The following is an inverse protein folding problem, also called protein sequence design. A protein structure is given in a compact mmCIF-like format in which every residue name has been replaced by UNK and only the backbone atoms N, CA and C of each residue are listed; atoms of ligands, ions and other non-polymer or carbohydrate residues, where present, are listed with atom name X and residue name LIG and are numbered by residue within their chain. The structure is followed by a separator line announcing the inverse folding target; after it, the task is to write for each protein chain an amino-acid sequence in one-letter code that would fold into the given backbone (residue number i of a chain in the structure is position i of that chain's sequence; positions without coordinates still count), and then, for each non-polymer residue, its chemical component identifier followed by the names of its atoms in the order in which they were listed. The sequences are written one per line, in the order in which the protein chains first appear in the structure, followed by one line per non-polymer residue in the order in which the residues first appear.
data_IF_498292494228
#
_entry.id   IF_498292494228
#
_cell.length_a   1.000
_cell.length_b   1.000
_cell.length_c   1.000
_cell.angle_alpha   90.00
_cell.angle_beta   90.00
_cell.angle_gamma   90.00
#
_symmetry.space_group_name_H-M   'P 1'
#
loop_
_entity.id
_entity.type
_entity.pdbx_description
1 polymer ?
#
# COMPACT_ATOMS: atom_id res chain seq x y z
N UNK A 1 1.19 -7.27 -7.15
CA UNK A 1 2.56 -6.51 -6.96
C UNK A 1 2.95 -6.10 -5.78
N UNK A 2 3.89 -6.10 -5.85
CA UNK A 2 4.95 -5.36 -4.66
C UNK A 2 5.77 -3.98 -4.51
N UNK A 3 5.64 -3.48 -4.78
CA UNK A 3 6.67 -2.31 -4.17
C UNK A 3 7.59 -1.81 -3.09
N UNK A 4 8.83 -1.37 -3.82
CA UNK A 4 9.61 -1.02 -3.12
C UNK A 4 10.24 0.15 -2.61
N UNK A 5 9.24 0.77 -1.76
CA UNK A 5 9.91 2.48 -1.94
C UNK A 5 10.81 2.99 -0.91
N UNK A 6 11.60 1.86 -0.47
CA UNK A 6 12.83 2.13 0.31
C UNK A 6 14.05 2.35 -0.41
N UNK A 7 14.06 3.80 -1.46
CA UNK A 7 15.00 4.22 -2.17
C UNK A 7 14.59 5.95 -1.62
N UNK A 8 15.85 6.58 -1.34
CA UNK A 8 16.02 7.79 -1.37
C UNK A 8 15.45 9.06 -2.84
N UNK A 9 14.96 10.06 -2.29
CA UNK A 9 14.59 10.97 -3.80
C UNK A 9 15.55 10.84 -4.68
N UNK A 10 16.86 10.49 -4.45
CA UNK A 10 18.23 10.76 -4.99
C UNK A 10 18.33 8.99 -5.64
N UNK A 11 17.26 8.14 -5.41
CA UNK A 11 17.20 7.21 -6.29
C UNK A 11 18.04 6.08 -5.49
N UNK A 12 18.80 6.57 -4.48
CA UNK A 12 19.88 5.86 -3.77
C UNK A 12 18.84 4.62 -2.85
N UNK A 13 19.09 3.53 -3.39
CA UNK A 13 18.58 2.29 -2.35
C UNK A 13 19.00 2.76 -0.75
N UNK A 14 17.84 2.18 0.26
CA UNK A 14 18.47 2.22 1.54
C UNK A 14 19.52 1.13 2.05
N UNK A 15 19.87 1.32 2.88
CA UNK A 15 21.09 0.48 3.29
C UNK A 15 21.81 1.11 4.61
N UNK A 16 22.60 0.45 5.65
CA UNK A 16 23.08 0.38 6.64
C UNK A 16 23.35 2.41 6.31
N UNK A 17 23.07 3.08 7.70
CA UNK A 17 23.23 4.15 8.04
C UNK A 17 23.35 5.25 6.85
N UNK A 18 22.58 5.00 5.77
CA UNK A 18 22.52 6.00 4.66
C UNK A 18 20.92 6.53 4.53
N UNK A 19 20.18 5.72 5.43
CA UNK A 19 18.67 6.25 5.29
C UNK A 19 17.90 7.42 6.53
N UNK A 20 17.00 7.90 5.92
CA UNK A 20 16.10 9.08 6.91
C UNK A 20 14.88 8.16 6.57
N UNK A 21 13.92 7.77 7.44
CA UNK A 21 12.99 6.86 7.41
C UNK A 21 11.67 7.63 6.67
N UNK A 22 11.85 9.11 6.57
CA UNK A 22 10.71 9.62 6.02
C UNK A 22 11.31 10.02 4.47
N UNK A 23 12.39 10.13 3.77
CA UNK A 23 12.52 10.24 3.26
C UNK A 23 12.61 8.85 1.88
N UNK A 24 11.43 8.65 1.35
CA UNK A 24 10.69 7.70 0.40
C UNK A 24 10.91 7.59 -1.02
N UNK A 25 10.93 7.05 -1.80
CA UNK A 25 10.71 6.96 -3.33
C UNK A 25 10.75 5.71 -3.76
N UNK A 26 9.58 6.04 -4.80
CA UNK A 26 9.88 4.38 -5.84
C UNK A 26 10.20 4.87 -6.88
N UNK A 27 11.67 4.07 -7.22
CA UNK A 27 12.69 4.10 -8.12
C UNK A 27 12.15 3.95 -9.71
N UNK A 28 12.36 4.99 -10.57
CA UNK A 28 12.02 4.89 -11.81
C UNK A 28 11.89 3.69 -12.75
N UNK A 29 12.70 2.97 -12.42
CA UNK A 29 12.54 1.68 -13.19
C UNK A 29 11.57 0.92 -12.19
N UNK A 30 11.26 0.63 -11.14
CA UNK A 30 10.41 0.06 -10.81
C UNK A 30 8.65 0.94 -11.03
N UNK A 31 8.65 2.11 -11.31
CA UNK A 31 7.43 3.07 -11.78
C UNK A 31 7.11 2.80 -13.03
N UNK A 32 8.19 2.18 -14.19
CA UNK A 32 8.07 1.98 -15.20
C UNK A 32 7.86 0.49 -15.64
N UNK A 33 8.01 -0.33 -14.87
CA UNK A 33 7.86 -2.01 -14.49
C UNK A 33 6.56 -1.82 -14.55
N UNK A 34 5.75 -1.19 -13.08
CA UNK A 34 4.66 -1.13 -12.55
C UNK A 34 3.83 -0.75 -14.00
N UNK A 35 3.51 0.39 -14.45
CA UNK A 35 3.09 0.47 -15.40
C UNK A 35 3.09 -0.24 -16.36
N UNK A 36 4.39 -1.44 -16.93
CA UNK A 36 4.27 -2.00 -17.82
C UNK A 36 3.26 -3.69 -17.81
N UNK A 37 3.38 -3.63 -16.02
CA UNK A 37 2.85 -4.70 -15.96
C UNK A 37 1.31 -5.02 -16.16
N UNK A 38 1.02 -3.50 -15.34
CA UNK A 38 -0.40 -2.97 -15.12
C UNK A 38 -1.43 -2.97 -16.76
N UNK A 39 -0.38 -2.67 -17.31
CA UNK A 39 -0.94 -2.08 -19.24
C UNK A 39 -1.39 -3.70 -19.64
N UNK A 40 -0.06 -4.62 -19.45
CA UNK A 40 -0.11 -5.92 -20.29
C UNK A 40 -1.06 -7.27 -19.96
N UNK A 41 -1.84 -6.47 -19.20
CA UNK A 41 -3.03 -7.61 -18.81
C UNK A 41 -4.19 -7.02 -18.05
N UNK A 42 -5.39 -7.52 -17.70
CA UNK A 42 -6.38 -7.34 -17.27
C UNK A 42 -6.81 -7.91 -16.30
N UNK A 43 -5.67 -8.64 -15.30
CA UNK A 43 -5.98 -9.27 -14.12
C UNK A 43 -6.40 -8.22 -12.72
N UNK A 44 -7.21 -8.69 -12.07
CA UNK A 44 -7.33 -7.61 -10.67
C UNK A 44 -6.32 -7.73 -10.07
N UNK A 45 -5.61 -6.46 -9.93
CA UNK A 45 -4.70 -6.45 -9.31
C UNK A 45 -4.70 -5.85 -7.84
N UNK A 46 -3.98 -6.39 -6.57
CA UNK A 46 -3.64 -6.25 -5.32
C UNK A 46 -2.24 -5.69 -5.09
N UNK A 47 -2.32 -4.39 -4.47
CA UNK A 47 -0.97 -3.78 -4.23
C UNK A 47 -0.20 -3.97 -2.65
N UNK A 48 0.89 -4.01 -3.01
CA UNK A 48 1.64 -4.55 -1.12
C UNK A 48 2.81 -3.25 -1.18
N UNK A 49 3.05 -2.15 -0.27
CA UNK A 49 3.72 -1.30 -0.27
C UNK A 49 4.17 -0.98 1.18
N UNK A 50 5.27 -1.02 1.75
CA UNK A 50 5.42 -0.37 3.52
C UNK A 50 4.90 1.25 3.84
N UNK A 51 5.68 1.93 2.83
CA UNK A 51 5.16 3.36 2.95
C UNK A 51 3.56 3.89 2.39
N UNK A 52 3.31 4.78 2.90
CA UNK A 52 1.78 5.24 2.05
C UNK A 52 1.96 5.93 0.87
N UNK A 53 0.40 5.83 0.30
CA UNK A 53 0.93 6.19 -1.26
C UNK A 53 -0.19 7.07 -1.50
N UNK A 54 -1.53 7.19 -0.19
CA UNK A 54 -2.75 8.11 0.11
C UNK A 54 -2.36 9.06 1.20
N UNK A 55 -0.99 9.60 0.73
CA UNK A 55 -0.98 10.91 2.11
C UNK A 55 0.44 11.57 1.49
N UNK A 56 0.50 12.97 1.76
CA UNK A 56 1.97 13.79 1.40
C UNK A 56 2.65 14.37 2.51
N UNK A 57 2.29 13.55 3.58
CA UNK A 57 3.10 14.23 5.22
C UNK A 57 4.65 13.02 4.46
N UNK A 58 5.23 13.04 6.11
CA UNK A 58 6.53 12.40 6.19
C UNK A 58 5.83 10.31 6.39
N UNK A 59 4.92 10.40 6.05
CA UNK A 59 4.66 8.84 6.09
C UNK A 59 4.81 8.13 4.59
N UNK A 60 3.90 9.32 3.87
CA UNK A 60 4.12 9.28 1.97
C UNK A 60 5.14 9.28 1.68
N UNK A 61 5.02 8.17 0.40
CA UNK A 61 5.82 8.65 -0.57
C UNK A 61 6.37 9.71 -1.58
N UNK A 62 7.00 10.02 -1.92
CA UNK A 62 7.69 11.45 -2.38
C UNK A 62 6.53 11.70 -4.00
N UNK A 63 7.37 10.59 -4.60
CA UNK A 63 6.54 10.43 -5.95
C UNK A 63 5.30 9.54 -5.74
N UNK A 64 4.71 9.48 -4.67
CA UNK A 64 3.13 8.57 -4.16
C UNK A 64 2.07 8.97 -5.33
N UNK A 65 1.80 10.61 -5.62
CA UNK A 65 1.43 10.75 -6.59
C UNK A 65 1.38 10.10 -7.89
N UNK A 66 2.33 9.90 -8.67
CA UNK A 66 2.95 9.49 -10.09
C UNK A 66 3.17 7.99 -9.67
N UNK A 67 2.65 7.18 -8.62
CA UNK A 67 2.73 6.00 -8.31
C UNK A 67 1.03 5.81 -8.30
N UNK A 68 -0.04 6.62 -7.89
CA UNK A 68 -1.20 6.37 -8.31
C UNK A 68 -1.83 7.06 -8.96
N UNK A 69 -1.30 7.85 -9.77
CA UNK A 69 -1.88 7.61 -11.44
C UNK A 69 -1.37 6.70 -12.50
N UNK A 70 -0.09 6.04 -12.14
CA UNK A 70 -0.20 4.27 -12.84
C UNK A 70 -0.93 3.53 -12.52
N UNK A 71 -1.29 3.41 -10.96
CA UNK A 71 -2.43 2.21 -10.24
C UNK A 71 -3.71 2.52 -10.98
N UNK A 72 -4.31 4.12 -11.23
CA UNK A 72 -5.41 4.27 -11.44
C UNK A 72 -5.48 4.33 -13.41
N UNK A 73 -4.40 4.19 -14.17
CA UNK A 73 -4.13 4.26 -15.04
C UNK A 73 -5.24 3.03 -16.25
N UNK A 74 -5.45 2.03 -15.43
CA UNK A 74 -5.78 0.25 -16.15
C UNK A 74 -7.07 -0.02 -15.26
N UNK A 75 -7.88 0.57 -14.12
CA UNK A 75 -8.69 0.44 -13.47
C UNK A 75 -9.21 -0.98 -13.12
N UNK A 76 -7.80 -1.73 -12.93
CA UNK A 76 -7.76 -3.28 -12.58
C UNK A 76 -7.14 -3.54 -11.45
N UNK A 77 -6.86 -2.66 -10.58
CA UNK A 77 -5.95 -2.44 -9.45
C UNK A 77 -7.09 -2.25 -8.32
N UNK A 78 -7.56 -3.08 -6.93
CA UNK A 78 -9.08 -2.81 -6.45
C UNK A 78 -8.35 -2.29 -5.03
N UNK A 79 -6.72 -2.83 -4.71
CA UNK A 79 -6.53 -2.30 -3.20
C UNK A 79 -5.18 -2.16 -3.45
N UNK A 80 -4.56 -1.28 -1.70
CA UNK A 80 -3.02 -1.18 -1.62
C UNK A 80 -3.39 -1.12 -0.29
N UNK A 81 -1.96 -2.09 0.06
CA UNK A 81 -2.39 -2.52 1.44
C UNK A 81 -1.04 -2.13 2.21
N UNK A 82 -0.65 -1.23 2.99
CA UNK A 82 0.40 -0.44 3.01
C UNK A 82 0.35 -0.01 4.71
N UNK A 83 1.63 0.54 5.28
CA UNK A 83 1.75 0.67 6.80
C UNK A 83 2.47 1.75 7.11
N UNK A 84 3.59 1.74 7.40
CA UNK A 84 4.93 2.77 7.94
C UNK A 84 4.43 3.27 8.98
N UNK A 85 3.21 4.20 8.45
CA UNK A 85 2.38 4.53 9.62
C UNK A 85 1.39 3.52 10.29
N UNK A 86 1.71 3.44 12.00
CA UNK A 86 1.16 2.45 12.47
C UNK A 86 -0.15 2.79 12.70
N UNK A 87 -1.05 3.94 12.22
CA UNK A 87 -2.19 3.99 12.70
C UNK A 87 -2.92 3.45 12.12
N UNK A 88 -4.17 2.35 11.56
CA UNK A 88 -5.04 1.59 11.57
C UNK A 88 -5.91 2.46 10.57
N UNK A 89 -5.46 2.75 9.44
CA UNK A 89 -6.25 3.96 8.47
C UNK A 89 -7.00 3.17 7.16
N UNK A 90 -7.83 4.19 6.80
CA UNK A 90 -8.39 3.71 5.50
C UNK A 90 -8.72 4.61 4.57
N UNK A 91 -8.75 4.98 3.43
CA UNK A 91 -8.53 6.24 2.21
C UNK A 91 -9.00 5.52 1.23
N UNK A 92 -10.65 5.70 0.58
CA UNK A 92 -10.57 5.41 -0.87
C UNK A 92 -10.47 6.59 -1.98
N UNK A 93 -9.65 6.24 -3.10
CA UNK A 93 -9.32 7.13 -3.76
C UNK A 93 -9.60 6.60 -5.63
N UNK A 94 -10.30 7.38 -6.32
CA UNK A 94 -10.49 6.75 -7.62
C UNK A 94 -11.34 5.48 -7.53
N UNK A 95 -11.50 4.82 -6.51
CA UNK A 95 -12.22 3.23 -6.74
C UNK A 95 -11.47 2.68 -5.94
N UNK A 96 -9.77 2.98 -5.75
CA UNK A 96 -8.87 1.91 -5.07
C UNK A 96 -8.11 2.30 -3.59
N UNK A 97 -9.21 1.02 -3.09
CA UNK A 97 -9.07 1.21 -1.59
C UNK A 97 -7.26 0.77 -0.66
N UNK A 98 -7.17 1.93 -0.35
CA UNK A 98 -6.07 2.14 0.33
C UNK A 98 -6.07 1.92 2.19
N UNK A 99 -5.91 0.71 2.79
CA UNK A 99 -5.36 -0.18 3.91
C UNK A 99 -4.56 0.30 4.06
N UNK A 100 -3.84 1.24 5.49
CA UNK A 100 -2.90 1.43 6.40
C UNK A 100 -2.99 0.52 7.69
N UNK A 101 -2.52 -0.86 7.81
CA UNK A 101 -2.41 -2.24 8.71
C UNK A 101 -1.48 -1.16 10.14
N UNK A 102 -2.64 -1.44 10.66
CA UNK A 102 -1.81 -0.76 12.42
C UNK A 102 -1.03 -1.90 12.28
N UNK A 103 0.13 -1.42 13.27
CA UNK A 103 1.52 -2.19 13.63
C UNK A 103 1.62 -3.17 14.74
N UNK A 104 2.26 -3.71 14.94
CA UNK A 104 2.23 -4.80 16.04
C UNK A 104 3.07 -4.53 16.97
N UNK A 105 3.68 -3.22 16.96
CA UNK A 105 4.95 -2.88 18.30
C UNK A 105 3.75 -1.39 19.34
N UNK A 106 3.35 -1.77 19.18
CA UNK A 106 2.15 -0.25 19.31
C UNK A 106 1.45 -0.61 21.03
N UNK A 107 2.55 -0.54 22.08
CA UNK A 107 2.48 -1.43 23.12
C UNK A 107 2.99 -2.69 23.97
N UNK A 108 2.68 -2.44 25.00
CA UNK A 108 2.69 -4.07 25.40
C UNK A 108 1.34 -5.24 25.70
N UNK A 109 1.76 -6.41 25.07
CA UNK A 109 1.24 -7.70 25.12
C UNK A 109 0.43 -7.97 24.48
N UNK A 110 -0.74 -8.83 24.27
CA UNK A 110 -0.82 -9.30 23.19
C UNK A 110 -2.46 -8.63 22.64
N UNK A 111 -2.86 -7.72 23.19
CA UNK A 111 -4.00 -6.77 23.16
C UNK A 111 -3.46 -5.88 21.88
N UNK A 112 -2.40 -5.41 22.31
CA UNK A 112 -1.62 -4.25 21.59
C UNK A 112 -1.13 -4.52 19.91
N UNK A 113 -1.46 -5.82 19.73
CA UNK A 113 -0.62 -6.31 18.25
C UNK A 113 -1.72 -5.94 17.24
N UNK A 114 -1.70 -5.98 15.76
CA UNK A 114 -2.79 -5.93 15.16
C UNK A 114 -2.08 -6.65 13.82
N UNK A 115 -3.17 -7.58 13.29
CA UNK A 115 -3.01 -8.45 12.00
C UNK A 115 -4.19 -8.79 11.65
N UNK A 116 -4.11 -8.99 10.22
CA UNK A 116 -5.64 -9.27 9.41
C UNK A 116 -5.24 -10.76 8.76
N UNK A 117 -6.43 -10.90 8.44
CA UNK A 117 -6.66 -12.01 7.08
C UNK A 117 -7.45 -11.50 6.18
N UNK A 118 -6.87 -11.48 5.07
CA UNK A 118 -7.24 -11.27 3.45
C UNK A 118 -7.99 -12.29 2.73
N UNK A 119 -9.73 -12.19 2.58
CA UNK A 119 -10.07 -13.44 1.56
C UNK A 119 -10.34 -12.99 0.56
N UNK A 120 -9.96 -13.13 -0.93
CA UNK A 120 -10.28 -12.63 -1.92
C UNK A 120 -11.37 -13.60 -2.66
N UNK A 121 -12.63 -13.17 -2.63
CA UNK A 121 -13.33 -13.59 -3.73
C UNK A 121 -13.46 -13.32 -5.03
N UNK A 122 -14.03 -14.54 -6.01
CA UNK A 122 -14.00 -14.95 -7.27
C UNK A 122 -14.75 -13.83 -8.13
N UNK A 123 -15.92 -13.23 -7.07
CA UNK A 123 -16.08 -11.65 -8.21
C UNK A 123 -15.53 -10.17 -7.74
N UNK A 124 -13.80 -10.56 -6.75
CA UNK A 124 -13.55 -9.35 -6.65
C UNK A 124 -13.56 -8.85 -5.27
N UNK A 125 -14.70 -9.44 -4.69
CA UNK A 125 -15.21 -8.49 -3.44
C UNK A 125 -13.85 -9.08 -2.42
N UNK A 126 -13.11 -8.18 -1.77
CA UNK A 126 -12.27 -8.42 -0.51
C UNK A 126 -13.21 -8.38 1.26
N UNK A 127 -12.67 -8.83 1.69
CA UNK A 127 -12.83 -9.17 3.01
C UNK A 127 -11.80 -9.29 3.93
N UNK A 128 -11.48 -8.10 4.13
CA UNK A 128 -9.96 -7.85 5.30
C UNK A 128 -10.51 -8.31 6.92
N UNK A 129 -10.53 -9.36 7.68
CA UNK A 129 -10.66 -9.69 8.77
C UNK A 129 -9.77 -9.08 9.64
N UNK A 130 -9.81 -8.18 10.43
CA UNK A 130 -8.84 -7.70 10.95
C UNK A 130 -8.69 -8.06 12.59
N UNK A 131 -7.81 -7.85 13.60
CA UNK A 131 -7.80 -8.32 14.62
C UNK A 131 -6.95 -7.72 15.61
N UNK A 132 -7.25 -7.24 17.08
CA UNK A 132 -6.94 -6.95 18.04
C UNK A 132 -6.78 -4.56 16.93
N UNK A 133 -5.64 -4.78 17.48
CA UNK A 133 -6.17 -3.60 16.86
C UNK A 133 -6.62 -2.75 15.10
N UNK A 134 -6.51 -3.84 14.89
CA UNK A 134 -7.07 -3.54 13.43
C UNK A 134 -8.41 -4.07 13.01
N UNK A 135 -9.06 -2.90 12.34
CA UNK A 135 -10.01 -2.67 11.80
C UNK A 135 -10.15 -3.83 10.47
N UNK A 136 -11.85 -4.20 10.72
CA UNK A 136 -12.07 -5.32 9.52
C UNK A 136 -12.82 -4.20 8.73
N UNK A 137 -12.89 -4.83 7.47
CA UNK A 137 -13.60 -3.81 5.44
C UNK A 137 -13.49 -5.19 4.94
N UNK A 138 -14.81 -4.86 4.42
CA UNK A 138 -15.25 -5.55 2.89
C UNK A 138 -15.56 -4.58 2.19
N UNK A 139 -15.23 -4.58 1.31
CA UNK A 139 -15.17 -3.88 -0.29
C UNK A 139 -15.62 -4.60 -1.28
N UNK A 140 -16.69 -4.35 -1.52
CA UNK A 140 -17.75 -5.08 -3.00
C UNK A 140 -17.35 -4.42 -3.96
N UNK A 141 -17.00 -5.63 -5.25
CA UNK A 141 -16.33 -5.63 -6.28
C UNK A 141 -17.39 -4.50 -7.25
N UNK A 142 -17.15 -3.37 -7.55
CA UNK A 142 -18.18 -2.41 -8.14
C UNK A 142 -17.40 -3.01 -9.88
N UNK A 143 -18.61 -3.93 -10.46
CA UNK A 143 -18.14 -4.08 -11.87
C UNK A 143 -18.68 -2.99 -13.03
#
# INVERSE_FOLDING_TARGET
VVLDCCFREDGVAYGRKNFQWTDTYLPQPELEWLKSDLQSNDLRTIVFVHQRLDVSNSHGVKNGGDVRQVLESTGNVLAVFQGHSHHNDYHEIQGIHYCTLAAMVEGTGPENNGFSILNIHRDGTLLLSGFRRQASYQWESHT
#
